data_IF_932921788661
#
_entry.id   IF_932921788661
#
_cell.length_a   1.000
_cell.length_b   1.000
_cell.length_c   1.000
_cell.angle_alpha   90.00
_cell.angle_beta   90.00
_cell.angle_gamma   90.00
#
_symmetry.space_group_name_H-M   'P 1'
#
loop_
_entity.id
_entity.type
_entity.pdbx_description
1 polymer ?
#
# COMPACT_ATOMS: atom_id res chain seq x y z
N UNK A 1 -15.16 6.50 0.76
CA UNK A 1 -14.97 5.35 -0.27
C UNK A 1 -15.51 4.03 0.17
N UNK A 2 -15.98 3.04 -1.05
CA UNK A 2 -16.50 1.87 0.05
C UNK A 2 -15.78 0.37 -0.37
N UNK A 3 -16.48 -0.61 0.04
CA UNK A 3 -16.00 -2.02 -0.06
C UNK A 3 -15.20 -2.11 -1.22
N UNK A 4 -14.25 -2.75 -0.92
CA UNK A 4 -13.20 -3.52 -2.30
C UNK A 4 -13.34 -4.76 -2.06
N UNK A 5 -14.13 -5.56 -3.16
CA UNK A 5 -13.94 -6.81 -2.96
C UNK A 5 -12.61 -7.15 -3.92
N UNK A 6 -12.16 -8.62 -3.90
CA UNK A 6 -11.37 -9.43 -4.77
C UNK A 6 -12.33 -9.61 -5.99
N UNK A 7 -11.69 -9.57 -6.94
CA UNK A 7 -12.19 -10.10 -8.52
C UNK A 7 -13.01 -11.68 -8.13
N UNK A 8 -11.51 -12.47 -7.80
CA UNK A 8 -11.90 -13.98 -7.30
C UNK A 8 -11.38 -14.11 -5.83
N UNK A 9 -11.62 -14.89 -5.03
CA UNK A 9 -13.02 -15.48 -5.05
C UNK A 9 -14.39 -14.40 -4.53
N UNK A 10 -14.98 -14.45 -5.32
CA UNK A 10 -16.50 -13.48 -4.97
C UNK A 10 -16.64 -13.10 -3.39
N UNK A 11 -17.14 -12.10 -3.04
CA UNK A 11 -17.61 -11.37 -1.87
C UNK A 11 -16.17 -11.84 -0.79
N UNK A 12 -15.19 -11.97 -1.21
CA UNK A 12 -13.99 -11.48 -0.68
C UNK A 12 -13.08 -10.74 -0.08
N UNK A 13 -13.29 -9.89 0.48
CA UNK A 13 -12.83 -8.44 1.00
C UNK A 13 -11.45 -7.92 0.87
N UNK A 14 -10.91 -7.56 -0.38
CA UNK A 14 -9.42 -6.95 -0.48
C UNK A 14 -9.31 -5.45 0.54
N UNK A 15 -9.99 -4.98 1.12
CA UNK A 15 -10.22 -4.00 1.90
C UNK A 15 -11.63 -3.02 1.79
N UNK A 16 -11.64 -2.29 3.09
CA UNK A 16 -12.65 -1.78 3.54
C UNK A 16 -11.69 -0.20 4.36
N UNK A 17 -10.57 0.19 3.63
CA UNK A 17 -9.82 1.43 3.88
C UNK A 17 -9.00 0.92 5.54
N UNK A 18 -8.24 1.14 6.11
CA UNK A 18 -7.59 0.97 7.19
C UNK A 18 -6.93 2.06 7.96
N UNK A 19 -6.21 1.20 9.13
CA UNK A 19 -4.81 1.63 9.42
C UNK A 19 -3.60 1.97 9.46
N UNK A 20 -2.84 2.92 9.89
CA UNK A 20 -1.51 3.21 9.65
C UNK A 20 -0.52 3.14 11.15
N UNK A 21 0.41 2.56 11.21
CA UNK A 21 1.97 2.47 11.79
C UNK A 21 2.49 3.56 11.58
N UNK A 22 2.63 4.89 11.82
CA UNK A 22 3.47 5.79 11.37
C UNK A 22 5.06 5.41 11.92
N UNK A 23 5.14 4.14 12.89
CA UNK A 23 6.57 4.22 13.47
C UNK A 23 7.29 3.53 12.11
N UNK A 24 6.69 2.17 11.58
CA UNK A 24 6.87 1.30 10.83
C UNK A 24 6.58 1.49 9.84
N UNK A 25 5.62 2.60 9.25
CA UNK A 25 4.97 2.88 8.26
C UNK A 25 3.80 1.52 7.57
N UNK A 26 3.56 1.04 8.34
CA UNK A 26 2.81 -0.55 7.92
C UNK A 26 0.99 0.02 7.75
N UNK A 27 0.68 -0.57 6.60
CA UNK A 27 -0.68 -0.38 6.84
C UNK A 27 -1.35 -1.32 7.22
N UNK A 28 -2.84 -1.42 7.71
CA UNK A 28 -3.65 -2.81 8.36
C UNK A 28 -5.01 -1.99 7.33
N UNK A 29 -5.13 -2.80 6.46
CA UNK A 29 -6.97 -2.93 5.93
C UNK A 29 -7.65 -3.54 6.72
N UNK A 30 -8.44 -2.64 6.92
CA UNK A 30 -9.55 -3.55 7.56
C UNK A 30 -10.50 -4.94 6.90
N UNK A 31 -11.13 -5.47 7.45
CA UNK A 31 -11.64 -6.83 6.96
C UNK A 31 -10.93 -7.63 5.72
N UNK A 32 -9.85 -7.28 5.99
CA UNK A 32 -8.89 -7.70 4.64
C UNK A 32 -8.68 -9.84 4.84
N UNK A 33 -9.33 -10.22 3.61
CA UNK A 33 -9.16 -11.44 3.47
C UNK A 33 -10.77 -11.99 3.75
N UNK A 34 -11.59 -11.46 4.79
CA UNK A 34 -12.84 -12.06 5.04
C UNK A 34 -13.83 -12.16 4.11
N UNK A 35 -14.66 -13.23 4.17
CA UNK A 35 -15.73 -13.13 3.00
C UNK A 35 -17.15 -13.34 3.86
N UNK A 36 -17.80 -12.04 3.05
CA UNK A 36 -19.18 -12.06 3.44
C UNK A 36 -19.36 -10.83 2.70
N UNK A 37 -20.63 -10.71 2.35
CA UNK A 37 -21.62 -9.21 2.12
C UNK A 37 -22.27 -8.55 3.75
N UNK A 38 -21.96 -9.23 4.43
CA UNK A 38 -22.97 -8.87 5.91
C UNK A 38 -22.07 -8.24 6.88
N UNK A 39 -20.80 -8.36 6.43
CA UNK A 39 -19.73 -8.14 7.34
C UNK A 39 -19.54 -6.75 7.31
N UNK A 40 -20.00 -5.68 8.91
CA UNK A 40 -19.53 -4.99 9.24
C UNK A 40 -18.48 -3.87 8.65
N UNK A 41 -18.94 -2.76 8.41
CA UNK A 41 -17.98 -1.55 7.83
C UNK A 41 -16.97 -1.30 9.32
N UNK A 42 -16.24 -0.86 8.84
CA UNK A 42 -14.91 0.00 9.78
C UNK A 42 -15.82 1.13 10.92
N UNK A 43 -15.29 1.53 11.83
CA UNK A 43 -15.60 2.63 12.65
C UNK A 43 -14.97 3.46 11.49
N UNK A 44 -15.47 5.31 11.54
CA UNK A 44 -14.76 5.87 10.60
C UNK A 44 -13.68 6.54 11.26
N UNK A 45 -13.74 7.11 12.94
CA UNK A 45 -12.90 7.48 13.33
C UNK A 45 -11.80 6.86 13.64
N UNK A 46 -11.35 5.47 13.03
CA UNK A 46 -10.49 4.37 13.16
C UNK A 46 -10.00 4.69 11.62
N UNK A 47 -10.63 5.61 10.88
CA UNK A 47 -9.59 5.24 9.22
C UNK A 47 -8.80 6.15 9.51
N UNK A 48 -7.57 5.98 8.84
CA UNK A 48 -6.79 6.41 8.48
C UNK A 48 -6.41 6.47 7.06
N UNK A 49 -6.90 5.95 6.03
CA UNK A 49 -7.01 6.28 4.72
C UNK A 49 -8.19 5.25 4.02
N UNK A 50 -8.59 5.62 2.95
CA UNK A 50 -9.41 4.62 1.79
C UNK A 50 -8.19 4.44 0.90
N UNK A 51 -8.79 3.15 0.25
CA UNK A 51 -7.96 2.97 -0.77
C UNK A 51 -8.00 3.62 -2.32
N UNK A 52 -6.70 4.44 -2.56
CA UNK A 52 -6.72 4.92 -4.17
C UNK A 52 -7.71 4.05 -5.14
N UNK A 53 -7.57 2.91 -4.82
CA UNK A 53 -8.68 2.06 -6.39
C UNK A 53 -10.37 2.16 -5.97
N UNK A 54 -10.28 2.90 -4.87
CA UNK A 54 -12.51 3.45 -4.73
C UNK A 54 -12.45 4.57 -3.95
N UNK A 55 -12.02 5.29 -4.26
CA UNK A 55 -12.29 6.82 -3.59
C UNK A 55 -13.07 8.01 -4.48
N UNK A 56 -13.93 8.68 -3.38
CA UNK A 56 -14.55 10.15 -3.97
C UNK A 56 -13.77 11.28 -3.17
N UNK A 57 -13.53 12.53 -3.58
CA UNK A 57 -12.64 13.15 -2.62
C UNK A 57 -13.47 14.56 -3.33
N UNK A 58 -13.70 15.58 -1.83
CA UNK A 58 -14.46 16.43 -1.96
C UNK A 58 -13.43 17.81 -2.79
N UNK A 59 -14.16 18.64 -3.18
CA UNK A 59 -13.15 19.86 -3.44
C UNK A 59 -12.87 20.66 -2.31
N UNK A 60 -13.43 20.53 -1.58
CA UNK A 60 -12.28 21.22 0.18
C UNK A 60 -11.14 20.08 0.49
N UNK A 61 -11.43 18.76 0.23
CA UNK A 61 -10.29 17.69 0.61
C UNK A 61 -9.27 18.44 -0.33
N UNK A 62 -9.32 18.62 -1.67
CA UNK A 62 -8.42 18.98 -2.58
C UNK A 62 -7.85 20.29 -2.39
N UNK A 63 -8.68 21.58 -2.03
CA UNK A 63 -8.22 22.57 -1.12
C UNK A 63 -6.91 22.62 0.32
N UNK A 64 -7.81 21.38 0.93
CA UNK A 64 -6.73 20.99 2.48
C UNK A 64 -5.76 20.15 2.09
N UNK A 65 -5.69 18.77 1.42
CA UNK A 65 -4.37 18.08 1.76
C UNK A 65 -3.90 18.43 -0.10
N UNK A 66 -3.96 19.18 -1.14
CA UNK A 66 -3.29 19.25 -2.33
C UNK A 66 -3.60 18.40 -3.41
N UNK A 67 -3.14 18.11 -4.13
CA UNK A 67 -3.00 17.11 -5.49
C UNK A 67 -2.23 15.87 -4.43
N UNK A 68 -2.88 14.64 -4.89
CA UNK A 68 -2.30 13.19 -4.74
C UNK A 68 -0.96 13.69 -5.07
N UNK A 69 -0.09 12.83 -3.88
CA UNK A 69 1.62 12.88 -4.33
C UNK A 69 1.86 12.02 -5.73
N UNK A 70 3.22 12.88 -6.44
CA UNK A 70 3.30 11.61 -7.74
C UNK A 70 4.46 11.53 -7.24
N UNK A 71 5.50 11.69 -6.52
CA UNK A 71 7.29 10.99 -5.82
C UNK A 71 6.48 9.40 -5.36
N UNK A 72 5.89 8.71 -6.07
CA UNK A 72 5.73 7.34 -5.54
C UNK A 72 5.28 6.65 -7.15
N UNK A 73 5.99 6.05 -8.01
CA UNK A 73 5.76 4.66 -8.67
C UNK A 73 4.57 4.36 -8.48
N UNK A 74 4.65 3.50 -6.95
CA UNK A 74 4.11 2.55 -6.25
C UNK A 74 3.67 2.74 -4.88
N UNK A 75 2.28 2.57 -4.60
CA UNK A 75 2.60 2.53 -3.09
C UNK A 75 2.40 3.18 -2.31
N UNK A 76 1.75 4.01 -1.06
CA UNK A 76 1.66 4.87 -0.32
C UNK A 76 1.21 6.22 -0.96
N UNK A 77 0.89 6.44 -1.75
CA UNK A 77 0.21 8.05 -2.42
C UNK A 77 -1.03 8.07 -1.69
N UNK A 78 -1.86 7.13 -1.52
CA UNK A 78 -2.92 6.86 -1.15
C UNK A 78 -3.22 7.27 0.48
N UNK A 79 -2.28 6.98 1.42
CA UNK A 79 -1.51 6.89 2.42
C UNK A 79 -1.43 7.97 3.01
N UNK A 80 -0.49 8.63 2.19
CA UNK A 80 0.39 10.45 2.33
C UNK A 80 -0.80 11.13 2.05
N UNK A 81 -2.02 10.74 1.18
CA UNK A 81 -2.92 12.25 0.78
C UNK A 81 -3.50 11.94 1.54
N UNK A 82 -4.22 10.98 2.11
CA UNK A 82 -5.43 11.33 3.45
C UNK A 82 -4.51 11.27 4.71
N UNK A 83 -3.68 11.26 4.51
CA UNK A 83 -2.81 11.71 6.02
C UNK A 83 -2.67 13.78 6.22
N UNK A 84 -2.62 14.03 4.85
CA UNK A 84 -2.75 15.62 4.46
C UNK A 84 -4.22 16.47 4.37
N UNK A 85 -5.40 15.50 4.85
CA UNK A 85 -6.85 15.84 5.06
C UNK A 85 -6.87 16.74 6.24
N UNK A 86 -5.87 16.88 6.58
CA UNK A 86 -6.40 17.86 8.09
C UNK A 86 -7.00 17.03 8.85
N UNK A 87 -7.98 17.84 9.68
CA UNK A 87 -9.20 17.47 10.08
C UNK A 87 -10.14 16.83 9.54
N UNK A 88 -10.48 16.52 8.46
CA UNK A 88 -11.79 16.31 7.06
C UNK A 88 -11.69 14.43 8.11
N UNK A 89 -12.98 14.35 7.66
CA UNK A 89 -13.36 13.26 8.25
C UNK A 89 -13.17 11.78 6.55
N UNK A 90 -12.59 10.65 7.39
CA UNK A 90 -12.48 9.54 5.90
C UNK A 90 -14.45 9.05 6.32
N UNK A 91 -15.08 8.71 5.41
CA UNK A 91 -16.19 8.26 5.25
C UNK A 91 -16.16 6.80 4.90
N UNK A 92 -16.69 6.06 5.22
CA UNK A 92 -17.14 4.51 4.92
C UNK A 92 -18.43 4.31 3.99
N UNK A 93 -18.59 4.07 3.29
CA UNK A 93 -20.02 3.58 2.10
C UNK A 93 -20.10 2.52 1.66
N UNK A 94 -21.13 1.23 2.39
CA UNK A 94 -21.19 -0.09 2.49
C UNK A 94 -21.55 -0.43 0.90
N UNK A 95 -22.69 0.62 0.46
CA UNK A 95 -24.02 0.32 -0.32
C UNK A 95 -22.50 0.44 -2.23
N UNK A 96 -21.46 1.69 -1.81
CA UNK A 96 -20.54 1.61 -2.62
C UNK A 96 -19.59 0.62 -2.97
N UNK A 97 -20.16 -0.78 -2.56
CA UNK A 97 -19.08 -1.50 -2.74
C UNK A 97 -18.45 -2.08 -4.37
N UNK A 98 -16.89 -2.41 -5.06
CA UNK A 98 -16.78 -2.39 -5.88
C UNK A 98 -16.06 -3.85 -6.35
N UNK A 99 -15.60 -4.64 -7.19
CA UNK A 99 -14.74 -5.61 -7.50
C UNK A 99 -13.20 -5.16 -8.05
N UNK A 100 -12.31 -5.26 -8.09
CA UNK A 100 -11.36 -5.10 -7.81
C UNK A 100 -10.23 -6.20 -8.81
N UNK A 101 -9.65 -6.59 -9.60
CA UNK A 101 -8.80 -7.41 -10.89
C UNK A 101 -7.79 -7.04 -9.79
N UNK A 102 -7.42 -7.03 -8.90
CA UNK A 102 -5.95 -6.77 -8.25
C UNK A 102 -4.57 -7.66 -8.95
N UNK A 103 -3.86 -6.66 -8.80
CA UNK A 103 -2.44 -7.57 -9.18
C UNK A 103 -1.54 -7.87 -10.24
N UNK A 104 -2.38 -7.59 -11.75
CA UNK A 104 -1.78 -8.30 -12.75
C UNK A 104 -1.10 -7.03 -13.50
N UNK A 105 -0.89 -5.59 -13.70
CA UNK A 105 -0.48 -5.02 -14.31
C UNK A 105 1.14 -4.93 -13.06
N UNK A 106 1.08 -4.83 -11.66
CA UNK A 106 1.91 -4.60 -10.99
C UNK A 106 2.85 -5.72 -9.64
N UNK A 107 2.38 -6.72 -10.35
CA UNK A 107 2.59 -8.22 -9.64
C UNK A 107 2.89 -7.87 -7.63
N UNK A 108 1.77 -7.04 -7.91
CA UNK A 108 1.06 -7.06 -6.02
C UNK A 108 1.27 -8.62 -5.66
N UNK A 109 1.42 -8.94 -4.46
CA UNK A 109 0.92 -9.78 -3.89
C UNK A 109 -1.03 -9.98 -3.68
N UNK A 110 -0.66 -11.53 -4.59
CA UNK A 110 -2.48 -11.66 -4.75
C UNK A 110 -3.33 -12.96 -3.52
N UNK A 111 -4.07 -13.15 -3.05
CA UNK A 111 -4.23 -14.14 -2.58
C UNK A 111 -3.57 -15.62 -2.01
N UNK A 112 -3.10 -15.98 -4.06
CA UNK A 112 -2.44 -17.02 -4.54
C UNK A 112 -1.05 -17.11 -4.46
N UNK A 113 -0.33 -15.83 -4.55
CA UNK A 113 0.70 -15.47 -4.82
C UNK A 113 1.34 -14.66 -3.86
N UNK A 114 2.52 -15.08 -3.44
CA UNK A 114 3.38 -13.47 -2.56
C UNK A 114 3.57 -12.69 -3.54
N UNK A 115 4.03 -11.88 -2.93
CA UNK A 115 4.53 -10.19 -3.57
C UNK A 115 5.74 -10.68 -4.65
N UNK A 116 5.90 -10.11 -5.98
CA UNK A 116 6.75 -10.25 -6.64
C UNK A 116 7.95 -9.68 -6.03
N UNK A 117 9.22 -9.95 -6.36
CA UNK A 117 10.24 -9.38 -6.25
C UNK A 117 10.24 -7.45 -6.16
N UNK A 118 9.88 -7.31 -7.59
CA UNK A 118 9.72 -5.34 -7.92
C UNK A 118 8.19 -5.00 -6.94
N UNK A 119 7.15 -5.60 -6.37
CA UNK A 119 6.30 -5.60 -5.61
C UNK A 119 7.34 -4.95 -4.53
N UNK A 120 8.40 -6.09 -3.82
CA UNK A 120 8.77 -5.98 -2.44
C UNK A 120 9.84 -4.73 -2.72
N UNK A 121 10.13 -4.42 -3.98
CA UNK A 121 11.09 -3.25 -3.92
C UNK A 121 9.95 -1.87 -3.57
N UNK A 122 9.29 -1.62 -4.35
CA UNK A 122 8.64 -0.35 -4.51
C UNK A 122 7.87 -0.41 -3.40
N UNK A 123 7.37 -1.61 -2.27
CA UNK A 123 6.63 -1.44 -0.86
C UNK A 123 7.85 -1.07 -0.15
N UNK A 124 8.94 -1.47 -0.21
CA UNK A 124 10.12 -1.28 0.78
C UNK A 124 10.54 0.44 0.23
N UNK A 125 10.90 0.52 -0.80
CA UNK A 125 11.48 2.34 -1.34
C UNK A 125 10.19 3.41 -0.68
N UNK A 126 9.13 2.88 -1.36
CA UNK A 126 7.45 3.87 -0.83
C UNK A 126 7.32 4.04 0.58
N UNK A 127 7.11 3.03 1.59
CA UNK A 127 7.44 3.15 3.12
C UNK A 127 8.30 3.32 3.47
N UNK A 128 9.65 3.64 3.32
CA UNK A 128 11.06 4.69 3.48
C UNK A 128 10.81 6.45 3.02
N UNK A 129 10.30 6.76 1.73
CA UNK A 129 9.61 8.17 1.45
C UNK A 129 8.90 7.96 2.19
N UNK A 130 7.36 7.64 2.77
CA UNK A 130 6.59 7.94 3.60
C UNK A 130 6.90 8.35 4.61
N UNK A 131 7.31 7.30 5.43
CA UNK A 131 7.80 7.58 6.74
C UNK A 131 8.71 8.79 6.64
N UNK A 132 9.88 9.05 6.24
CA UNK A 132 10.59 10.09 5.94
C UNK A 132 9.83 11.45 5.72
N UNK A 133 8.64 11.28 5.20
CA UNK A 133 7.62 12.44 4.80
C UNK A 133 6.57 12.70 6.38
N UNK A 134 6.20 11.67 6.59
CA UNK A 134 5.35 11.81 7.51
C UNK A 134 5.88 11.67 9.13
N UNK A 135 6.40 11.28 9.15
CA UNK A 135 7.15 11.21 10.13
C UNK A 135 9.12 10.62 10.69
N UNK A 136 9.53 11.42 10.30
CA UNK A 136 11.08 11.25 10.53
C UNK A 136 11.81 10.78 10.99
N UNK A 137 11.28 11.24 12.43
CA UNK A 137 11.71 10.35 13.89
C UNK A 137 11.91 8.87 13.44
N UNK A 138 10.82 8.20 12.74
CA UNK A 138 10.56 6.86 12.94
C UNK A 138 11.67 6.33 11.86
N UNK A 139 12.35 6.91 10.82
CA UNK A 139 13.10 5.95 9.69
C UNK A 139 14.16 5.03 10.57
N UNK A 140 14.40 4.98 12.16
CA UNK A 140 14.92 3.92 12.05
C UNK A 140 14.78 2.42 12.34
N UNK A 141 13.65 2.80 13.04
CA UNK A 141 12.33 2.05 13.67
C UNK A 141 11.71 1.59 12.39
N UNK A 142 11.44 2.23 11.01
CA UNK A 142 10.76 1.68 9.75
C UNK A 142 12.17 0.80 9.17
N UNK A 143 13.66 1.40 9.18
CA UNK A 143 14.63 0.85 8.31
C UNK A 143 14.48 -0.37 9.27
N UNK A 144 14.75 -0.69 10.69
CA UNK A 144 15.11 -2.42 11.30
C UNK A 144 13.75 -3.47 11.11
N UNK A 145 12.67 -2.90 11.10
CA UNK A 145 11.75 -3.80 10.69
C UNK A 145 11.65 -4.12 9.54
N UNK A 146 11.76 -3.35 7.78
CA UNK A 146 11.69 -3.36 7.24
C UNK A 146 13.06 -4.37 6.74
N UNK A 147 14.61 -4.17 7.20
CA UNK A 147 15.39 -5.05 7.21
C UNK A 147 15.48 -6.36 7.75
N UNK A 148 15.13 -6.25 8.90
CA UNK A 148 14.36 -7.40 9.78
C UNK A 148 13.59 -8.63 8.62
N UNK A 149 12.88 -7.77 8.11
CA UNK A 149 11.65 -8.16 7.21
C UNK A 149 12.42 -8.85 5.93
N UNK A 150 13.06 -7.97 5.48
CA UNK A 150 13.60 -9.03 4.60
C UNK A 150 14.82 -10.40 4.53
N UNK A 151 15.13 -9.79 5.80
CA UNK A 151 15.98 -10.95 6.26
C UNK A 151 15.26 -12.45 6.45
N UNK A 152 14.31 -12.22 7.24
CA UNK A 152 13.09 -13.14 7.27
C UNK A 152 13.21 -14.13 5.62
N UNK A 153 12.59 -12.99 4.91
CA UNK A 153 12.24 -13.56 3.25
C UNK A 153 13.84 -14.43 2.85
N UNK A 154 14.71 -14.29 3.47
CA UNK A 154 15.83 -14.85 2.84
C UNK A 154 16.11 -15.94 3.92
N UNK A 155 15.59 -16.20 4.60
CA UNK A 155 15.90 -17.08 5.63
C UNK A 155 14.76 -18.25 5.58
N UNK A 156 13.32 -17.58 4.79
CA UNK A 156 12.42 -18.56 3.76
C UNK A 156 12.73 -18.77 2.60
N UNK A 157 13.86 -18.65 2.08
CA UNK A 157 14.14 -19.28 1.11
C UNK A 157 13.87 -18.20 -0.15
N UNK A 158 13.22 -17.34 -0.13
CA UNK A 158 12.48 -16.17 -1.02
C UNK A 158 13.38 -15.34 -0.68
N UNK A 159 14.44 -15.67 -1.73
CA UNK A 159 15.96 -14.48 -1.21
C UNK A 159 15.85 -13.77 -2.61
N UNK A 160 15.11 -13.60 -3.52
CA UNK A 160 14.87 -12.89 -4.49
C UNK A 160 14.02 -11.30 -4.08
N UNK A 161 12.82 -12.14 -3.27
CA UNK A 161 12.10 -10.99 -2.55
C UNK A 161 12.83 -9.90 -1.37
N UNK A 162 13.80 -10.87 -0.58
CA UNK A 162 14.59 -10.26 0.59
C UNK A 162 15.41 -9.17 -0.63
N UNK A 163 16.08 -9.78 -1.22
CA UNK A 163 17.35 -8.96 -1.61
C UNK A 163 16.38 -7.13 -2.47
N UNK A 164 15.41 -7.83 -2.99
CA UNK A 164 14.07 -6.52 -3.40
C UNK A 164 13.79 -5.37 -2.88
N UNK A 165 13.62 -6.11 -1.36
CA UNK A 165 13.29 -5.51 -0.17
C UNK A 165 14.80 -4.57 -0.11
N UNK A 166 16.14 -4.91 0.34
CA UNK A 166 17.21 -4.34 0.47
C UNK A 166 17.39 -3.55 -0.42
N UNK A 167 17.19 -3.44 -1.91
CA UNK A 167 17.57 -2.55 -2.75
C UNK A 167 16.21 -1.42 -2.43
N UNK A 168 15.28 -1.70 -1.84
CA UNK A 168 14.50 -0.43 -1.85
C UNK A 168 14.91 0.55 -0.97
N UNK A 169 15.47 -0.54 0.27
CA UNK A 169 15.73 0.26 1.47
C UNK A 169 17.57 1.18 1.17
N UNK A 170 17.86 0.72 -0.02
CA UNK A 170 19.07 1.36 0.18
C UNK A 170 19.53 2.61 -1.57
N UNK A 171 17.87 3.12 -1.75
CA UNK A 171 17.65 3.82 -2.78
C UNK A 171 18.38 3.46 -4.27
N UNK A 172 19.13 2.23 -4.15
CA UNK A 172 19.59 1.87 -5.13
C UNK A 172 18.37 1.28 -6.33
N UNK A 173 18.04 1.59 -7.28
CA UNK A 173 17.23 1.11 -8.67
C UNK A 173 17.03 -0.78 -7.84
N UNK A 174 15.20 -1.09 -9.04
CA UNK A 174 15.31 -2.66 -8.52
C UNK A 174 16.17 -3.21 -9.82
N UNK A 175 16.41 -4.82 -10.03
CA UNK A 175 16.71 -5.23 -10.62
C UNK A 175 16.08 -5.19 -11.93
N UNK A 176 17.39 -5.56 -12.61
CA UNK A 176 17.28 -5.20 -14.41
C UNK A 176 16.24 -6.31 -14.63
N UNK A 177 15.80 -7.77 -14.15
CA UNK A 177 14.94 -8.96 -14.26
C UNK A 177 13.68 -8.10 -13.69
N UNK A 178 13.27 -7.49 -12.52
CA UNK A 178 12.52 -6.86 -12.08
C UNK A 178 12.03 -5.43 -12.98
N UNK A 179 12.39 -5.04 -13.78
CA UNK A 179 12.31 -3.54 -14.64
C UNK A 179 11.80 -4.40 -15.85
N UNK A 180 12.12 -5.38 -16.80
CA UNK A 180 11.95 -6.03 -17.58
C UNK A 180 10.84 -6.93 -17.70
N UNK A 181 10.18 -7.00 -16.51
CA UNK A 181 9.02 -7.85 -16.46
C UNK A 181 7.89 -6.93 -16.52
N UNK A 182 7.95 -5.63 -16.42
CA UNK A 182 7.16 -4.74 -16.96
C UNK A 182 7.30 -4.32 -17.83
N UNK A 183 8.51 -4.03 -18.97
CA UNK A 183 8.41 -3.82 -20.23
C UNK A 183 9.66 -2.52 -20.04
N UNK A 184 10.40 -2.31 -19.09
CA UNK A 184 10.95 -0.96 -18.63
C UNK A 184 12.59 -1.14 -18.67
N UNK A 185 13.06 -0.61 -18.91
CA UNK A 185 14.78 -0.36 -19.16
C UNK A 185 15.10 0.73 -17.66
N UNK A 186 14.54 1.11 -17.05
CA UNK A 186 14.72 2.45 -16.22
C UNK A 186 13.44 2.40 -15.52
N UNK A 187 13.24 3.16 -14.22
CA UNK A 187 12.61 3.76 -13.39
C UNK A 187 11.94 5.11 -14.18
N UNK A 188 10.80 5.43 -13.86
CA UNK A 188 10.08 6.42 -14.23
C UNK A 188 10.70 7.52 -13.25
N UNK A 189 11.28 8.65 -13.67
CA UNK A 189 11.59 10.02 -13.11
C UNK A 189 10.60 10.67 -12.31
#
# INVERSE_FOLDING_TARGET
GGRIYYDFPQFMIQSDGGTINLWTGTCRPFNMTRIGQDIPGPIEEDLDYIPGTHMLVSREFISCAGLMPENYFLYYEEMEWCLRRGNLPLLFCADAAVHHIGGQAAGSATINNGPSPLSAYFMARSRMQFVARMKPAAIPIAFVYVFAKALRCIARRQVSIGFAMLRGLSGLGPTKEALNKIGRTELPS
#
